data_IF_249277613903
#
_entry.id   IF_249277613903
#
_cell.length_a   1.000
_cell.length_b   1.000
_cell.length_c   1.000
_cell.angle_alpha   90.00
_cell.angle_beta   90.00
_cell.angle_gamma   90.00
#
_symmetry.space_group_name_H-M   'P 1'
#
loop_
_entity.id
_entity.type
_entity.pdbx_description
1 polymer ?
#
# COMPACT_ATOMS: atom_id res chain seq x y z
N UNK A 1 16.84 17.44 14.14
CA UNK A 1 16.66 16.31 14.40
C UNK A 1 16.67 15.67 12.98
N UNK A 2 16.94 14.40 12.93
CA UNK A 2 17.13 13.48 11.70
C UNK A 2 15.47 12.60 11.71
N UNK A 3 15.12 12.95 10.22
CA UNK A 3 13.95 12.81 10.49
C UNK A 3 13.61 11.40 10.28
N UNK A 4 14.03 10.09 10.30
CA UNK A 4 14.26 8.86 9.74
C UNK A 4 14.14 8.53 11.58
N UNK A 5 14.95 9.14 12.50
CA UNK A 5 14.99 8.65 13.86
C UNK A 5 13.83 9.68 15.06
N UNK A 6 13.34 10.84 14.07
CA UNK A 6 12.07 11.12 14.77
C UNK A 6 10.86 10.32 13.84
N UNK A 7 10.77 9.48 12.94
CA UNK A 7 9.51 8.62 12.67
C UNK A 7 9.65 7.19 13.33
N UNK A 8 10.68 6.75 13.93
CA UNK A 8 10.99 5.60 14.54
C UNK A 8 10.56 5.77 16.04
N UNK A 9 11.01 6.31 16.86
CA UNK A 9 10.31 6.82 18.16
C UNK A 9 8.94 6.78 18.24
N UNK A 10 8.44 8.11 16.67
CA UNK A 10 6.59 8.84 17.01
C UNK A 10 5.88 7.66 16.98
N UNK A 11 6.51 6.81 15.87
CA UNK A 11 5.51 5.39 15.33
C UNK A 11 6.04 4.26 15.13
N UNK A 12 7.26 4.08 14.46
CA UNK A 12 7.34 2.81 13.99
C UNK A 12 7.98 1.74 15.01
N UNK A 13 8.60 2.21 16.20
CA UNK A 13 8.96 1.38 17.15
C UNK A 13 7.97 1.05 18.42
N UNK A 14 7.23 1.86 18.28
CA UNK A 14 5.89 2.07 19.14
C UNK A 14 4.54 0.52 18.49
N UNK A 15 4.61 1.02 17.16
CA UNK A 15 3.87 0.38 16.28
C UNK A 15 4.13 -1.09 16.44
N UNK A 16 5.47 -1.19 15.67
CA UNK A 16 6.12 -2.02 15.79
C UNK A 16 5.78 -3.35 16.78
N UNK A 17 6.68 -2.90 17.85
CA UNK A 17 6.42 -3.68 18.93
C UNK A 17 5.01 -4.18 19.66
N UNK A 18 4.04 -3.31 19.28
CA UNK A 18 2.44 -3.30 19.73
C UNK A 18 2.07 -4.63 18.40
N UNK A 19 2.51 -4.66 17.35
CA UNK A 19 2.17 -5.30 16.62
C UNK A 19 2.15 -6.86 16.20
N UNK A 20 3.76 -7.07 17.00
CA UNK A 20 4.45 -7.77 17.18
C UNK A 20 4.23 -8.96 18.19
N UNK A 21 3.16 -8.87 19.12
CA UNK A 21 2.59 -9.10 19.95
C UNK A 21 1.15 -9.99 19.38
N UNK A 22 0.92 -9.23 18.45
CA UNK A 22 -0.37 -9.80 18.05
C UNK A 22 -0.30 -10.54 17.09
N UNK A 23 1.09 -10.85 16.25
CA UNK A 23 0.97 -11.45 15.44
C UNK A 23 1.53 -12.66 15.88
N UNK A 24 0.68 -13.94 14.40
CA UNK A 24 1.27 -15.44 14.75
C UNK A 24 2.56 -15.37 14.57
N UNK A 25 3.20 -16.72 14.80
CA UNK A 25 4.51 -16.76 14.43
C UNK A 25 4.92 -17.53 12.97
N UNK A 26 3.76 -17.72 12.71
CA UNK A 26 3.42 -19.10 11.27
C UNK A 26 2.99 -18.16 10.09
N UNK A 27 2.66 -17.08 10.09
CA UNK A 27 2.53 -16.07 9.19
C UNK A 27 3.01 -16.59 7.80
N UNK A 28 2.30 -16.25 6.91
CA UNK A 28 2.84 -16.14 5.57
C UNK A 28 3.98 -15.04 5.33
N UNK A 29 5.15 -14.65 4.60
CA UNK A 29 5.79 -14.43 4.65
C UNK A 29 5.77 -13.61 2.74
N UNK A 30 4.71 -13.66 2.70
CA UNK A 30 4.37 -13.01 1.04
C UNK A 30 3.25 -12.29 1.78
N UNK A 31 3.01 -11.24 1.46
CA UNK A 31 2.71 -9.62 1.65
C UNK A 31 1.44 -9.23 0.95
N UNK A 32 0.49 -8.76 0.83
CA UNK A 32 -0.29 -8.17 0.00
C UNK A 32 -0.84 -6.94 0.48
N UNK A 33 -0.34 -5.99 -0.18
CA UNK A 33 -0.91 -4.24 0.56
C UNK A 33 -2.30 -3.55 -0.46
N UNK A 34 -3.33 -3.81 -0.53
CA UNK A 34 -4.00 -3.28 -1.96
C UNK A 34 -3.77 -2.04 -1.35
N UNK A 35 -4.03 -0.85 -2.11
CA UNK A 35 -4.14 0.68 -1.82
C UNK A 35 -2.91 1.43 -0.89
N UNK A 36 -2.35 0.87 -0.83
CA UNK A 36 -1.13 1.01 -0.05
C UNK A 36 -0.19 2.11 -0.89
N UNK A 37 0.17 2.76 -2.29
CA UNK A 37 0.68 3.00 -2.88
C UNK A 37 2.16 3.16 -2.36
N UNK A 38 2.97 3.87 -2.49
CA UNK A 38 4.04 3.65 -1.61
C UNK A 38 4.97 3.63 -0.22
N UNK A 39 3.69 3.13 0.77
CA UNK A 39 4.03 2.97 1.75
C UNK A 39 4.50 1.34 2.44
N UNK A 40 5.53 1.49 1.77
CA UNK A 40 6.61 0.01 2.32
C UNK A 40 7.46 0.49 3.77
N UNK A 41 7.28 1.61 4.47
CA UNK A 41 7.51 1.71 5.28
C UNK A 41 6.52 1.40 6.36
N UNK A 42 5.49 1.51 6.46
CA UNK A 42 4.01 0.61 7.18
C UNK A 42 4.52 -0.28 7.12
N UNK A 43 4.31 -1.52 5.99
CA UNK A 43 4.33 -2.48 5.99
C UNK A 43 5.68 -3.34 6.19
N UNK A 44 7.17 -2.91 6.24
CA UNK A 44 7.97 -3.13 6.91
C UNK A 44 8.21 -2.96 8.49
N UNK A 45 7.13 -1.99 9.01
CA UNK A 45 6.49 -2.06 10.65
C UNK A 45 5.82 -3.32 10.63
N UNK A 46 4.84 -3.69 9.91
CA UNK A 46 4.04 -4.53 10.53
C UNK A 46 4.37 -5.70 9.81
N UNK A 47 5.38 -5.89 8.91
CA UNK A 47 6.21 -7.53 8.47
C UNK A 47 7.73 -7.34 8.40
N UNK A 48 8.04 -6.96 9.31
CA UNK A 48 9.68 -6.94 9.47
C UNK A 48 10.38 -8.33 8.44
N UNK A 49 9.95 -9.51 9.01
CA UNK A 49 9.87 -10.37 8.34
C UNK A 49 9.50 -11.01 6.86
N UNK A 50 9.28 -10.14 6.12
CA UNK A 50 8.44 -10.46 5.17
C UNK A 50 9.46 -10.73 3.93
N UNK A 51 9.26 -11.45 3.06
CA UNK A 51 10.75 -12.25 2.14
C UNK A 51 9.92 -11.47 0.77
N UNK A 52 8.24 -11.23 0.58
CA UNK A 52 7.85 -10.53 -0.51
C UNK A 52 6.67 -9.56 0.37
N UNK A 53 7.08 -8.28 -0.33
CA UNK A 53 5.80 -7.58 -0.33
C UNK A 53 5.26 -6.36 -1.85
N UNK A 54 4.16 -6.65 -2.04
CA UNK A 54 3.52 -6.37 -2.95
C UNK A 54 2.16 -5.00 -2.39
N UNK A 55 2.87 -4.29 -2.64
CA UNK A 55 1.96 -3.06 -3.14
C UNK A 55 1.10 -2.75 -4.02
N UNK A 56 -0.19 -2.11 -4.31
CA UNK A 56 -1.16 -1.88 -5.38
C UNK A 56 -2.06 -0.60 -5.06
N UNK A 57 -1.62 0.28 -5.96
CA UNK A 57 -2.38 1.70 -6.06
C UNK A 57 -2.83 2.36 -7.39
N UNK A 58 -3.48 3.38 -7.52
CA UNK A 58 -3.30 4.04 -8.44
C UNK A 58 -2.03 4.88 -9.16
N UNK A 59 -1.21 5.22 -8.31
CA UNK A 59 0.39 5.89 -8.71
C UNK A 59 0.92 4.98 -9.18
N UNK A 60 1.73 5.57 -10.36
CA UNK A 60 3.09 4.76 -10.76
C UNK A 60 4.02 4.66 -10.32
N UNK A 61 5.15 4.19 -10.31
CA UNK A 61 5.98 3.98 -9.48
C UNK A 61 6.90 4.78 -10.13
N UNK A 62 6.94 5.14 -11.83
CA UNK A 62 7.83 6.17 -11.98
C UNK A 62 9.23 6.19 -12.49
N UNK A 63 9.51 7.02 -13.45
CA UNK A 63 11.15 7.23 -14.61
C UNK A 63 12.10 7.39 -13.41
N UNK A 64 13.27 6.65 -13.03
CA UNK A 64 13.90 6.47 -12.09
C UNK A 64 15.62 7.04 -12.99
N UNK A 65 15.26 7.34 -14.61
CA UNK A 65 16.55 7.46 -14.98
C UNK A 65 16.57 9.13 -15.16
N UNK A 66 15.35 9.96 -14.80
CA UNK A 66 15.22 11.26 -14.19
C UNK A 66 16.33 11.74 -13.53
N UNK A 67 16.89 11.23 -12.56
CA UNK A 67 18.58 11.39 -11.87
C UNK A 67 19.39 11.81 -12.64
N UNK A 68 19.79 11.39 -14.16
CA UNK A 68 20.58 11.87 -14.79
C UNK A 68 20.35 12.77 -15.54
N UNK A 69 19.33 13.32 -15.46
CA UNK A 69 19.10 14.89 -16.51
C UNK A 69 18.49 15.96 -15.96
N UNK A 70 17.66 15.63 -14.27
CA UNK A 70 17.12 16.81 -13.50
C UNK A 70 18.04 17.60 -13.15
N UNK A 71 17.90 18.66 -13.18
CA UNK A 71 18.66 20.13 -12.27
C UNK A 71 18.55 20.20 -11.13
N UNK A 72 20.21 20.48 -10.45
CA UNK A 72 19.87 20.40 -9.59
C UNK A 72 19.26 21.81 -8.69
N UNK A 73 18.57 22.09 -9.21
CA UNK A 73 17.67 23.39 -8.30
C UNK A 73 16.47 22.50 -7.86
N UNK A 74 15.85 21.76 -9.23
CA UNK A 74 14.59 21.32 -9.38
C UNK A 74 14.36 19.87 -8.29
N UNK A 75 16.15 19.48 -8.03
CA UNK A 75 16.21 18.14 -7.42
C UNK A 75 16.45 18.41 -6.02
N UNK A 76 17.04 19.79 -5.35
CA UNK A 76 16.30 20.15 -4.23
C UNK A 76 15.53 20.23 -3.77
N UNK A 77 14.35 21.49 -4.77
CA UNK A 77 12.87 21.34 -4.16
C UNK A 77 12.22 19.77 -4.34
N UNK A 78 12.33 19.15 -5.32
CA UNK A 78 11.79 17.66 -5.08
C UNK A 78 11.83 16.88 -4.01
N UNK A 79 13.17 17.05 -3.67
CA UNK A 79 14.04 16.24 -2.17
C UNK A 79 12.96 17.19 -1.02
N UNK A 80 12.88 18.52 -1.13
CA UNK A 80 12.37 19.14 0.12
C UNK A 80 10.62 18.98 0.30
N UNK A 81 10.28 18.50 -1.32
CA UNK A 81 8.86 18.22 -1.24
C UNK A 81 8.35 17.07 -1.20
N UNK A 82 9.13 15.92 -1.25
CA UNK A 82 8.86 14.77 -1.42
C UNK A 82 9.12 14.00 0.35
N UNK A 83 10.41 14.74 0.71
CA UNK A 83 10.72 15.22 1.81
C UNK A 83 9.42 15.19 2.89
N UNK A 84 8.75 16.56 2.33
CA UNK A 84 7.70 16.82 3.40
C UNK A 84 6.69 15.73 3.47
N UNK A 85 6.38 15.37 1.87
CA UNK A 85 5.14 14.10 2.08
C UNK A 85 5.33 13.28 3.16
N UNK A 86 6.44 12.66 2.91
CA UNK A 86 7.17 11.32 3.73
C UNK A 86 7.18 11.89 5.01
N UNK A 87 7.37 13.13 5.28
CA UNK A 87 7.02 13.34 7.37
C UNK A 87 5.81 13.35 7.46
N UNK A 88 4.35 13.68 6.50
CA UNK A 88 3.18 13.70 6.26
C UNK A 88 3.15 12.12 6.97
N UNK A 89 3.20 11.61 6.12
CA UNK A 89 3.18 9.60 5.92
C UNK A 89 3.88 9.21 8.06
N UNK A 90 4.89 9.90 8.01
CA UNK A 90 5.57 8.90 9.58
C UNK A 90 4.50 9.95 10.27
N UNK A 91 3.75 11.21 9.96
CA UNK A 91 3.45 11.76 11.72
C UNK A 91 1.63 11.42 11.59
N UNK A 92 1.23 11.16 10.07
CA UNK A 92 -0.26 10.50 10.42
C UNK A 92 -0.58 9.57 10.30
N UNK A 93 0.41 9.00 10.21
CA UNK A 93 0.45 7.18 9.79
C UNK A 93 -0.72 6.70 8.77
N UNK A 94 -0.75 7.69 7.62
CA UNK A 94 -1.56 7.00 6.83
C UNK A 94 -1.19 7.89 5.21
N UNK A 95 -1.22 6.84 4.12
CA UNK A 95 -0.52 7.36 3.15
C UNK A 95 -2.32 8.15 2.46
N UNK A 96 -2.32 9.59 1.90
CA UNK A 96 -3.68 9.48 0.94
C UNK A 96 -3.17 9.87 -0.64
N UNK A 97 -3.98 9.48 -1.60
CA UNK A 97 -4.28 9.53 -2.74
C UNK A 97 -3.78 11.08 -3.34
N UNK A 98 -3.92 11.55 -2.30
CA UNK A 98 -3.93 13.33 -2.69
C UNK A 98 -2.45 13.81 -2.39
N UNK A 99 -1.71 13.16 -0.94
CA UNK A 99 -0.45 13.44 -1.03
C UNK A 99 0.69 12.47 -2.19
N UNK A 100 0.51 11.29 -3.11
CA UNK A 100 1.27 10.16 -3.63
C UNK A 100 0.35 11.59 -5.05
N UNK A 101 -0.73 11.77 -5.75
CA UNK A 101 -0.88 12.59 -6.98
C UNK A 101 -0.30 13.89 -6.42
N UNK A 102 -0.07 14.73 -5.26
CA UNK A 102 1.11 15.89 -5.56
C UNK A 102 2.35 15.28 -5.52
N UNK A 103 2.99 14.47 -4.70
CA UNK A 103 3.89 13.85 -5.42
C UNK A 103 4.69 12.99 -6.77
N UNK A 104 3.20 13.10 -7.62
CA UNK A 104 3.22 12.69 -8.73
C UNK A 104 3.04 14.18 -9.58
N UNK A 105 3.21 15.18 -9.08
CA UNK A 105 3.52 16.38 -9.98
C UNK A 105 5.36 16.71 -9.81
N UNK A 106 6.13 16.29 -9.10
CA UNK A 106 7.44 15.88 -9.13
C UNK A 106 8.14 16.00 -10.00
N UNK A 107 9.42 15.65 -10.73
CA UNK A 107 9.94 15.32 -11.70
C UNK A 107 10.87 13.78 -10.97
N UNK A 108 10.84 13.82 -9.49
CA UNK A 108 11.33 12.58 -9.10
C UNK A 108 9.98 12.06 -8.79
N UNK A 109 10.64 10.65 -9.22
CA UNK A 109 9.10 9.60 -8.77
C UNK A 109 8.60 9.31 -7.44
N UNK A 110 8.10 9.93 -7.26
CA UNK A 110 7.66 10.08 -5.53
C UNK A 110 7.02 8.72 -5.39
N UNK A 111 6.17 7.88 -5.54
CA UNK A 111 5.97 6.10 -5.41
C UNK A 111 7.49 5.49 -4.94
N UNK A 112 8.21 5.80 -5.69
CA UNK A 112 9.95 5.27 -5.80
C UNK A 112 10.63 5.58 -4.35
N UNK A 113 10.45 6.93 -4.36
CA UNK A 113 11.25 8.13 -3.50
C UNK A 113 10.43 7.51 -2.03
N UNK A 114 9.67 7.44 -2.05
CA UNK A 114 8.52 6.84 -0.60
C UNK A 114 9.08 5.41 -0.47
N UNK A 115 9.47 4.45 -1.43
CA UNK A 115 10.08 3.05 -1.63
C UNK A 115 11.47 3.29 -0.87
N UNK A 116 11.89 4.13 -1.47
CA UNK A 116 13.77 4.31 -1.12
C UNK A 116 13.97 4.84 0.41
N UNK A 117 13.01 5.29 0.50
CA UNK A 117 12.98 6.32 2.03
C UNK A 117 12.42 5.38 3.06
N UNK A 118 11.57 4.77 2.87
CA UNK A 118 11.24 3.49 3.42
C UNK A 118 12.60 2.37 4.01
N UNK A 119 13.30 1.57 2.92
CA UNK A 119 14.22 1.30 3.11
C UNK A 119 15.38 1.57 3.69
N UNK A 120 16.05 2.97 3.62
CA UNK A 120 17.04 3.69 4.14
C UNK A 120 16.58 3.92 5.52
N UNK A 121 15.54 4.23 5.91
CA UNK A 121 14.73 4.14 7.13
C UNK A 121 15.03 2.81 8.27
N UNK A 122 14.58 1.55 7.58
CA UNK A 122 14.53 0.61 8.37
C UNK A 122 16.15 -0.30 8.08
N UNK A 123 17.09 0.37 7.63
CA UNK A 123 18.36 -0.18 7.12
C UNK A 123 18.45 -1.23 6.36
N UNK A 124 17.69 -0.97 5.49
CA UNK A 124 17.77 -1.83 3.78
C UNK A 124 18.47 -1.02 2.94
N UNK A 125 19.43 -1.79 2.14
CA UNK A 125 20.24 -1.68 0.97
C UNK A 125 19.48 -1.88 0.13
N UNK A 126 18.98 -1.09 -1.04
CA UNK A 126 18.16 -1.97 -2.17
C UNK A 126 19.89 -2.41 -3.04
N UNK A 127 19.28 -3.97 -3.80
CA UNK A 127 20.09 -4.76 -4.62
C UNK A 127 20.16 -4.59 -6.01
N UNK A 128 18.70 -4.29 -6.64
CA UNK A 128 18.22 -3.84 -7.89
C UNK A 128 16.96 -3.34 -8.14
N UNK A 129 16.55 -2.70 -8.90
CA UNK A 129 15.14 -2.15 -9.37
C UNK A 129 14.79 -2.55 -10.69
N UNK A 130 13.92 -3.29 -11.13
CA UNK A 130 13.45 -3.64 -12.34
C UNK A 130 11.86 -3.14 -12.79
N UNK A 131 11.50 -2.71 -14.06
CA UNK A 131 10.35 -2.41 -14.71
C UNK A 131 9.56 -3.93 -15.06
N UNK A 132 8.30 -4.45 -14.54
CA UNK A 132 8.04 -5.09 -15.63
C UNK A 132 6.44 -4.86 -16.08
N UNK A 133 5.92 -5.90 -16.73
CA UNK A 133 4.74 -6.12 -17.02
C UNK A 133 3.77 -7.55 -16.36
N UNK A 134 2.61 -7.71 -16.01
CA UNK A 134 2.01 -8.87 -15.86
C UNK A 134 1.37 -9.01 -17.01
N UNK A 135 2.02 -10.69 -16.94
CA UNK A 135 1.22 -11.82 -18.06
C UNK A 135 -0.17 -11.87 -18.28
N UNK A 136 -1.12 -12.56 -19.37
CA UNK A 136 -2.50 -12.94 -19.12
C UNK A 136 -2.28 -14.24 -18.04
N UNK A 137 -1.23 -14.97 -17.86
CA UNK A 137 -1.01 -15.92 -17.06
C UNK A 137 -0.63 -15.71 -15.28
N UNK A 138 -0.57 -14.29 -15.57
CA UNK A 138 -0.12 -13.70 -14.05
C UNK A 138 1.08 -13.70 -13.83
N UNK A 139 2.24 -14.04 -14.64
CA UNK A 139 3.68 -14.10 -14.77
C UNK A 139 3.80 -12.96 -15.09
N UNK A 140 5.65 -12.06 -14.08
CA UNK A 140 6.53 -11.25 -14.53
C UNK A 140 7.03 -11.45 -15.93
N UNK A 141 6.89 -10.38 -16.97
CA UNK A 141 7.96 -9.87 -17.66
C UNK A 141 8.52 -8.96 -17.28
N UNK A 142 10.18 -9.07 -17.56
CA UNK A 142 10.80 -7.57 -16.77
C UNK A 142 11.06 -7.06 -17.82
N UNK A 143 11.56 -6.04 -18.01
CA UNK A 143 11.57 -5.12 -19.55
C UNK A 143 12.87 -4.47 -19.03
N UNK A 144 13.36 -4.30 -20.42
CA UNK A 144 14.98 -4.56 -20.57
C UNK A 144 14.99 -2.94 -20.89
N UNK A 145 15.67 -1.90 -21.05
CA UNK A 145 16.39 -0.54 -21.14
C UNK A 145 15.61 -0.02 -22.71
N UNK A 146 16.36 -1.18 -23.69
CA UNK A 146 15.25 -0.82 -25.04
C UNK A 146 13.57 -1.15 -25.06
N UNK A 147 13.41 -1.85 -24.06
CA UNK A 147 11.52 -1.97 -23.97
C UNK A 147 10.99 -0.79 -23.49
N UNK A 148 12.43 -0.43 -22.32
CA UNK A 148 11.44 1.33 -21.26
C UNK A 148 11.18 2.65 -22.64
N UNK A 149 12.46 2.45 -23.59
CA UNK A 149 12.78 3.56 -24.47
C UNK A 149 11.72 3.61 -25.62
N UNK A 150 11.51 2.27 -25.74
CA UNK A 150 10.18 2.42 -27.11
C UNK A 150 8.95 2.79 -26.73
N UNK A 151 8.71 2.03 -25.71
CA UNK A 151 7.67 2.52 -24.47
C UNK A 151 7.45 4.10 -24.15
N UNK A 152 8.59 4.92 -23.70
CA UNK A 152 8.95 5.95 -23.43
C UNK A 152 8.06 6.82 -24.59
N UNK A 153 8.75 6.19 -25.62
CA UNK A 153 8.33 6.89 -27.45
C UNK A 153 7.43 7.05 -28.03
N UNK A 154 6.41 5.85 -27.82
CA UNK A 154 5.14 5.49 -27.96
C UNK A 154 4.57 6.02 -26.71
N UNK A 155 4.78 6.18 -25.51
CA UNK A 155 3.58 7.17 -24.59
C UNK A 155 3.45 8.31 -25.65
N UNK A 156 5.01 9.15 -24.94
CA UNK A 156 4.74 10.19 -25.72
C UNK A 156 4.37 10.38 -27.16
N UNK A 157 4.65 10.01 -28.33
CA UNK A 157 3.63 9.85 -29.39
C UNK A 157 2.12 9.89 -29.27
N UNK A 158 1.69 9.00 -28.16
CA UNK A 158 0.08 9.15 -28.07
C UNK A 158 -0.38 10.00 -27.22
N UNK A 159 -0.05 10.46 -26.43
CA UNK A 159 0.22 11.84 -25.58
C UNK A 159 -0.68 13.04 -26.42
N UNK A 160 0.47 13.04 -27.88
CA UNK A 160 -0.03 14.27 -28.99
C UNK A 160 -1.10 13.81 -29.32
N UNK A 161 -1.74 12.61 -29.33
CA UNK A 161 -3.13 12.31 -30.13
C UNK A 161 -4.19 11.96 -29.18
N UNK A 162 -4.48 11.48 -27.87
CA UNK A 162 -6.00 12.20 -27.18
C UNK A 162 -6.15 11.93 -25.62
N UNK A 163 -7.25 12.49 -25.57
CA UNK A 163 -8.23 12.85 -24.12
C UNK A 163 -7.83 12.12 -22.60
N UNK A 164 -8.03 13.03 -21.52
CA UNK A 164 -7.63 12.86 -20.78
C UNK A 164 -8.78 11.62 -20.29
N UNK A 165 -7.79 10.81 -19.41
CA UNK A 165 -8.35 9.13 -18.89
C UNK A 165 -9.89 8.86 -18.22
N UNK A 166 -10.59 7.96 -17.97
CA UNK A 166 -11.62 8.07 -17.63
C UNK A 166 -11.64 8.03 -15.75
N UNK A 167 -12.25 8.48 -15.43
CA UNK A 167 -12.17 8.78 -13.83
C UNK A 167 -12.70 7.56 -12.80
N UNK A 168 -12.30 6.68 -12.15
CA UNK A 168 -12.82 5.89 -11.38
C UNK A 168 -14.13 6.21 -10.67
N UNK A 169 -15.10 5.50 -10.08
CA UNK A 169 -16.47 5.22 -9.43
C UNK A 169 -16.19 6.66 -8.39
N UNK A 170 -15.23 6.43 -7.73
CA UNK A 170 -14.52 7.40 -6.50
C UNK A 170 -13.84 8.45 -6.71
N UNK A 171 -13.81 9.02 -7.98
CA UNK A 171 -13.04 10.22 -8.51
C UNK A 171 -11.70 10.54 -8.45
N UNK A 172 -11.01 9.16 -8.22
CA UNK A 172 -9.65 9.13 -8.39
C UNK A 172 -9.22 8.33 -10.05
N UNK A 173 -8.06 8.58 -10.23
CA UNK A 173 -7.54 8.33 -11.67
C UNK A 173 -5.77 7.73 -11.64
N UNK A 174 -6.31 6.44 -12.17
CA UNK A 174 -4.95 5.80 -12.57
C UNK A 174 -4.26 6.50 -13.09
N UNK A 175 -2.54 6.42 -12.54
CA UNK A 175 -1.47 7.00 -13.85
C UNK A 175 -1.45 6.39 -14.86
N UNK A 176 -1.17 6.70 -15.74
CA UNK A 176 -1.01 5.58 -16.93
C UNK A 176 0.57 6.56 -17.21
N UNK A 177 1.38 5.49 -17.55
CA UNK A 177 3.21 5.45 -17.22
C UNK A 177 3.86 4.53 -17.95
N UNK A 178 4.72 5.01 -19.13
CA UNK A 178 5.59 4.02 -19.27
C UNK A 178 6.81 3.50 -18.38
N UNK A 179 6.54 3.73 -16.76
CA UNK A 179 7.27 3.09 -15.57
C UNK A 179 6.41 2.69 -14.96
N UNK A 180 5.12 2.11 -15.28
CA UNK A 180 4.20 1.49 -14.29
C UNK A 180 4.55 1.05 -12.94
N UNK A 181 5.23 -0.17 -13.60
CA UNK A 181 5.29 -1.49 -11.99
C UNK A 181 6.64 -1.48 -12.06
N UNK A 182 7.36 -1.41 -10.88
CA UNK A 182 8.67 -1.94 -10.18
C UNK A 182 8.79 -2.88 -9.18
N UNK A 183 9.44 -3.88 -9.32
CA UNK A 183 10.22 -4.52 -8.17
C UNK A 183 11.63 -4.33 -7.98
N UNK A 184 11.95 -3.83 -6.40
CA UNK A 184 13.13 -3.68 -5.50
C UNK A 184 13.56 -5.04 -4.89
N UNK A 185 14.41 -5.74 -5.45
CA UNK A 185 15.62 -6.56 -4.05
C UNK A 185 15.94 -5.97 -3.30
N UNK A 186 15.85 -6.07 -1.95
CA UNK A 186 16.85 -5.38 -1.04
C UNK A 186 17.01 -6.25 -0.04
N UNK A 187 17.87 -5.40 1.11
CA UNK A 187 18.71 -6.84 2.05
C UNK A 187 18.83 -6.06 3.08
N UNK A 188 18.87 -5.97 4.45
CA UNK A 188 19.83 -5.21 5.74
C UNK A 188 20.82 -5.12 5.41
N UNK A 189 21.07 -3.62 5.45
CA UNK A 189 22.29 -3.00 5.24
C UNK A 189 23.44 -3.49 5.95
N UNK A 190 25.08 -3.48 5.88
CA UNK A 190 25.94 -3.79 6.45
C UNK A 190 25.85 -5.32 7.43
N UNK A 191 24.80 -6.32 6.46
CA UNK A 191 24.65 -7.62 7.03
C UNK A 191 26.25 -8.44 6.17
N UNK A 192 26.73 -9.33 6.75
CA UNK A 192 27.66 -10.42 6.08
C UNK A 192 27.65 -10.90 4.38
N UNK A 193 26.86 -10.14 3.88
CA UNK A 193 26.56 -10.29 2.79
C UNK A 193 25.65 -11.88 2.40
N UNK A 194 25.62 -12.08 2.78
CA UNK A 194 24.31 -13.42 3.51
C UNK A 194 23.22 -13.11 3.78
N UNK A 195 22.60 -12.48 3.89
CA UNK A 195 21.33 -12.20 4.35
C UNK A 195 21.04 -12.00 3.33
N UNK A 196 19.69 -12.85 3.46
CA UNK A 196 18.49 -13.45 2.49
C UNK A 196 17.64 -12.08 2.01
N UNK A 197 17.92 -11.86 0.47
CA UNK A 197 17.18 -10.99 -0.66
C UNK A 197 15.67 -10.89 -0.31
N UNK A 198 15.11 -9.72 -0.46
CA UNK A 198 14.25 -9.93 -0.18
C UNK A 198 13.20 -9.14 -1.11
N UNK A 199 11.70 -8.92 -2.06
CA UNK A 199 11.36 -8.65 -3.01
C UNK A 199 10.23 -7.70 -2.54
N UNK A 200 10.30 -5.98 -2.70
CA UNK A 200 8.95 -5.14 -3.28
C UNK A 200 8.82 -5.27 -4.35
N UNK A 201 7.64 -5.07 -4.48
CA UNK A 201 6.86 -5.02 -5.77
C UNK A 201 5.82 -4.01 -5.81
N UNK A 202 5.37 -3.27 -6.73
CA UNK A 202 4.46 -1.81 -6.51
C UNK A 202 3.97 -2.32 -8.06
N UNK A 203 2.60 -2.56 -7.63
CA UNK A 203 2.10 -2.45 -8.98
C UNK A 203 0.73 -1.54 -9.39
N UNK A 204 0.70 -0.66 -10.59
CA UNK A 204 -0.40 0.23 -10.75
C UNK A 204 -1.51 -0.53 -11.56
N UNK A 205 -2.41 -0.40 -10.64
CA UNK A 205 -3.72 -0.85 -10.94
C UNK A 205 -4.87 -0.30 -10.22
N UNK A 206 -5.96 -0.18 -10.59
CA UNK A 206 -7.48 0.04 -10.36
C UNK A 206 -8.10 -0.85 -9.80
N UNK A 207 -8.43 -1.20 -8.88
CA UNK A 207 -9.13 -2.25 -8.26
C UNK A 207 -10.68 -2.53 -7.72
N UNK A 208 -10.97 -1.49 -8.77
CA UNK A 208 -12.85 -1.81 -8.85
C UNK A 208 -12.93 -2.75 -9.45
N UNK A 209 -14.12 -3.08 -9.32
CA UNK A 209 -14.83 -4.30 -10.10
C UNK A 209 -14.61 -4.30 -11.65
N UNK A 210 -15.08 -2.89 -12.33
CA UNK A 210 -15.15 -2.86 -13.83
C UNK A 210 -13.80 -2.89 -14.43
N UNK A 211 -12.84 -2.89 -14.04
CA UNK A 211 -11.61 -2.24 -14.49
C UNK A 211 -10.80 -3.69 -14.09
N UNK A 212 -11.09 -4.89 -12.92
CA UNK A 212 -10.87 -5.78 -12.78
C UNK A 212 -11.82 -6.75 -13.89
N UNK A 213 -12.92 -6.39 -14.51
CA UNK A 213 -13.26 -7.33 -15.13
C UNK A 213 -12.89 -7.16 -16.61
N UNK A 214 -12.38 -5.64 -17.17
CA UNK A 214 -11.56 -6.01 -18.40
C UNK A 214 -10.16 -6.39 -18.04
N UNK A 215 -9.57 -6.65 -17.31
CA UNK A 215 -8.29 -6.97 -16.87
C UNK A 215 -7.84 -7.52 -15.64
N UNK A 216 -7.68 -9.02 -15.56
CA UNK A 216 -7.71 -9.89 -14.58
C UNK A 216 -6.31 -10.11 -14.17
N UNK A 217 -5.49 -9.58 -15.01
CA UNK A 217 -3.93 -9.85 -14.46
C UNK A 217 -3.56 -9.67 -13.49
N UNK A 218 -3.49 -8.51 -12.83
CA UNK A 218 -3.62 -8.15 -12.06
C UNK A 218 -4.20 -9.57 -10.82
N UNK A 219 -5.42 -10.18 -10.50
CA UNK A 219 -5.89 -10.81 -9.88
C UNK A 219 -5.48 -12.05 -9.98
N UNK A 220 -5.27 -12.47 -11.05
CA UNK A 220 -4.28 -13.86 -11.65
C UNK A 220 -2.70 -14.10 -10.70
N UNK A 221 -1.96 -13.02 -10.78
CA UNK A 221 -0.71 -12.47 -9.99
C UNK A 221 -0.88 -12.49 -9.00
N UNK A 222 -1.92 -12.13 -8.11
CA UNK A 222 -2.00 -12.10 -6.67
C UNK A 222 -2.56 -13.49 -6.40
N UNK A 223 -3.46 -14.06 -7.20
CA UNK A 223 -4.08 -15.81 -6.30
C UNK A 223 -2.76 -16.59 -6.63
N UNK A 224 -1.97 -16.41 -7.28
CA UNK A 224 -0.61 -17.03 -8.05
C UNK A 224 0.11 -17.08 -6.64
N UNK A 225 -0.11 -15.99 -5.53
CA UNK A 225 0.92 -15.91 -4.46
C UNK A 225 0.25 -16.96 -3.36
N UNK A 226 -0.91 -18.01 -3.57
CA UNK A 226 -1.33 -18.93 -2.72
C UNK A 226 -2.01 -18.31 -1.01
N UNK A 227 -1.52 -18.19 -0.33
CA UNK A 227 -2.08 -17.86 1.24
C UNK A 227 -1.00 -16.42 1.50
N UNK A 228 -1.58 -15.55 2.26
CA UNK A 228 -0.58 -14.12 2.21
C UNK A 228 -1.30 -13.70 3.63
N UNK A 229 -0.03 -12.65 4.36
CA UNK A 229 -0.22 -12.14 5.22
C UNK A 229 -0.60 -10.49 4.48
N UNK A 230 -1.79 -9.97 4.91
CA UNK A 230 -2.31 -8.82 4.31
C UNK A 230 -2.35 -7.43 5.47
N UNK A 231 -2.13 -6.12 4.58
CA UNK A 231 -2.69 -5.09 5.40
C UNK A 231 -3.64 -3.86 4.57
N UNK A 232 -4.01 -3.33 4.98
CA UNK A 232 -4.91 -2.12 4.57
C UNK A 232 -4.66 -1.17 5.30
N UNK A 233 -4.47 0.21 5.10
CA UNK A 233 -4.37 1.14 5.74
C UNK A 233 -4.51 2.24 5.11
N UNK A 234 -5.55 3.32 5.39
CA UNK A 234 -6.50 4.18 4.24
C UNK A 234 -6.22 3.26 3.17
N UNK A 235 -7.66 3.85 2.29
CA UNK A 235 -8.25 3.43 0.73
C UNK A 235 -9.63 4.12 0.85
N UNK A 236 -9.62 5.67 1.14
CA UNK A 236 -10.96 6.09 1.28
C UNK A 236 -12.13 5.23 1.21
N UNK A 237 -11.83 3.93 2.71
CA UNK A 237 -12.67 2.59 2.38
C UNK A 237 -13.11 1.72 1.86
N UNK A 238 -12.52 1.95 0.52
CA UNK A 238 -13.13 1.33 -0.30
C UNK A 238 -13.67 -0.52 -0.51
N UNK A 239 -12.73 -0.88 0.77
CA UNK A 239 -13.45 -2.54 0.72
C UNK A 239 -15.14 -2.55 1.36
N UNK A 240 -15.69 -1.00 1.77
CA UNK A 240 -16.89 -1.11 2.00
C UNK A 240 -17.94 -1.23 0.75
N UNK A 241 -17.18 -0.84 -0.65
CA UNK A 241 -18.23 -0.50 -1.23
C UNK A 241 -18.46 -1.86 -2.22
N UNK A 242 -19.36 -2.21 -3.36
CA UNK A 242 -20.19 -3.18 -3.68
C UNK A 242 -18.90 -3.17 -5.24
N UNK A 243 -18.54 -2.42 -5.31
CA UNK A 243 -17.96 -2.19 -6.38
C UNK A 243 -16.29 -2.32 -6.49
N UNK A 244 -16.13 -3.30 -5.48
CA UNK A 244 -14.49 -3.30 -4.84
C UNK A 244 -14.51 -4.62 -4.47
N UNK A 245 -16.01 -5.78 -4.68
CA UNK A 245 -15.94 -7.28 -4.52
C UNK A 245 -15.13 -8.08 -4.63
N UNK A 246 -14.72 -7.85 -6.35
CA UNK A 246 -13.60 -9.18 -6.78
C UNK A 246 -12.29 -8.82 -5.79
N UNK A 247 -11.31 -7.47 -5.26
CA UNK A 247 -10.53 -7.67 -4.90
C UNK A 247 -10.69 -7.96 -3.42
N UNK A 248 -12.06 -7.83 -2.67
CA UNK A 248 -12.48 -8.39 -1.42
C UNK A 248 -12.76 -9.21 -1.18
N UNK A 249 -12.87 -10.54 -2.40
CA UNK A 249 -13.00 -12.08 -2.63
C UNK A 249 -12.03 -12.03 -2.29
N UNK A 250 -10.85 -11.77 -3.26
CA UNK A 250 -8.94 -12.34 -3.46
C UNK A 250 -9.06 -12.40 -1.71
N UNK A 251 -9.16 -11.10 -1.39
CA UNK A 251 -8.77 -11.05 0.17
C UNK A 251 -9.32 -12.63 0.83
N UNK A 252 -10.77 -12.42 1.62
CA UNK A 252 -11.32 -13.41 1.98
C UNK A 252 -10.35 -14.70 1.42
N UNK A 253 -10.45 -14.88 0.43
CA UNK A 253 -9.89 -16.40 -0.05
C UNK A 253 -8.46 -16.62 0.25
N UNK A 254 -7.62 -15.80 0.29
CA UNK A 254 -5.81 -15.93 0.44
C UNK A 254 -5.51 -15.45 1.30
N UNK A 255 -6.17 -14.76 2.31
CA UNK A 255 -5.57 -14.15 3.17
C UNK A 255 -5.42 -14.94 4.60
N UNK A 256 -4.52 -14.91 5.65
CA UNK A 256 -4.77 -16.05 6.87
C UNK A 256 -4.27 -14.52 7.86
N UNK A 257 -4.10 -13.83 7.37
CA UNK A 257 -4.30 -12.38 8.62
C UNK A 257 -4.22 -11.04 8.18
N UNK A 258 -4.89 -10.03 8.49
CA UNK A 258 -5.07 -8.74 8.49
C UNK A 258 -4.93 -7.78 9.18
N UNK A 259 -4.05 -7.03 9.07
CA UNK A 259 -4.39 -5.89 9.41
C UNK A 259 -4.72 -4.45 9.36
N UNK A 260 -5.37 -3.46 9.85
CA UNK A 260 -6.19 -2.85 9.10
C UNK A 260 -6.67 -1.32 10.13
N UNK A 261 -7.06 -0.38 9.64
CA UNK A 261 -7.74 0.43 10.21
C UNK A 261 -9.42 -0.19 10.23
N UNK A 262 -9.78 1.25 10.64
CA UNK A 262 -11.53 0.97 9.76
C UNK A 262 -11.98 1.06 8.59
N UNK A 263 -10.81 1.22 7.45
CA UNK A 263 -11.08 0.75 6.04
C UNK A 263 -10.89 -0.37 5.78
N UNK A 264 -10.65 -1.36 7.01
CA UNK A 264 -10.96 -2.85 6.65
C UNK A 264 -12.25 -3.49 6.08
N UNK A 265 -11.72 -4.86 5.72
CA UNK A 265 -13.70 -5.71 5.50
C UNK A 265 -14.33 -5.56 6.55
N UNK A 266 -15.54 -5.25 6.15
CA UNK A 266 -16.92 -5.12 6.88
C UNK A 266 -17.07 -6.38 7.19
N UNK A 267 -17.74 -6.44 8.80
CA UNK A 267 -18.13 -7.83 9.50
C UNK A 267 -19.04 -8.66 8.57
N UNK A 268 -19.83 -7.83 7.94
CA UNK A 268 -20.85 -8.71 6.78
C UNK A 268 -20.41 -9.29 5.59
N UNK A 269 -18.80 -9.08 5.42
CA UNK A 269 -18.30 -10.00 4.89
C UNK A 269 -17.49 -10.59 5.45
N UNK A 270 -16.38 -10.43 6.23
CA UNK A 270 -15.83 -10.96 6.86
C UNK A 270 -15.90 -12.05 8.04
N UNK A 271 -17.18 -11.83 8.39
CA UNK A 271 -18.06 -13.18 9.82
C UNK A 271 -18.39 -14.17 8.53
N UNK A 272 -19.23 -14.22 7.74
CA UNK A 272 -19.45 -15.05 6.44
C UNK A 272 -18.41 -16.23 5.72
N UNK A 273 -17.23 -15.49 5.71
CA UNK A 273 -15.70 -16.03 5.05
C UNK A 273 -15.09 -16.57 6.08
N UNK A 274 -15.34 -16.82 7.31
CA UNK A 274 -15.12 -17.56 8.52
C UNK A 274 -13.95 -16.65 9.21
N UNK A 275 -13.98 -14.99 9.12
CA UNK A 275 -13.07 -14.53 10.14
C UNK A 275 -13.57 -13.77 11.89
N UNK A 276 -12.61 -13.61 12.35
CA UNK A 276 -13.22 -13.03 13.16
C UNK A 276 -12.09 -11.53 13.50
N UNK A 277 -13.09 -11.08 14.00
CA UNK A 277 -11.94 -9.23 14.26
C UNK A 277 -12.38 -8.83 15.43
N UNK A 278 -10.72 -8.49 15.60
CA UNK A 278 -10.53 -8.25 17.17
C UNK A 278 -10.08 -6.61 16.88
N UNK A 279 -10.99 -5.92 17.91
CA UNK A 279 -10.96 -4.17 17.80
C UNK A 279 -9.92 -3.90 18.99
N UNK A 280 -9.13 -3.05 18.29
CA UNK A 280 -7.90 -2.03 19.32
C UNK A 280 -8.49 -0.18 18.71
N UNK A 281 -8.30 0.31 20.11
CA UNK A 281 -8.74 1.82 20.33
C UNK A 281 -10.35 2.09 20.06
N UNK A 282 -10.39 3.12 19.90
CA UNK A 282 -12.17 3.48 19.68
C UNK A 282 -12.31 4.09 18.22
N UNK A 283 -13.67 3.88 17.78
CA UNK A 283 -14.07 4.07 16.46
C UNK A 283 -15.34 4.80 16.65
N UNK A 284 -15.39 5.99 16.38
CA UNK A 284 -17.06 6.22 16.38
C UNK A 284 -17.77 6.87 15.03
N UNK A 285 -16.97 6.32 13.72
CA UNK A 285 -17.37 6.64 12.85
C UNK A 285 -16.01 7.31 11.42
N UNK A 286 -16.58 6.75 10.22
CA UNK A 286 -15.59 7.36 9.55
C UNK A 286 -15.60 8.80 9.42
N UNK A 287 -14.55 9.64 9.01
CA UNK A 287 -14.95 10.87 9.13
C UNK A 287 -14.80 12.05 7.80
N UNK A 288 -15.07 11.26 6.79
CA UNK A 288 -15.09 11.42 5.37
C UNK A 288 -15.82 11.16 4.09
N UNK A 289 -16.27 9.85 4.24
CA UNK A 289 -16.99 8.98 3.04
C UNK A 289 -18.61 9.13 3.02
N UNK A 290 -18.77 8.68 1.66
CA UNK A 290 -20.60 9.01 1.44
C UNK A 290 -20.72 6.63 2.30
N UNK A 291 -21.49 6.98 2.81
CA UNK A 291 -22.10 5.44 3.19
C UNK A 291 -23.23 5.01 3.32
N UNK A 292 -23.71 5.12 2.44
CA UNK A 292 -25.25 4.45 1.53
C UNK A 292 -25.62 3.27 2.45
N UNK A 293 -24.59 2.74 2.68
CA UNK A 293 -25.51 1.25 3.31
C UNK A 293 -24.81 1.29 4.55
N UNK A 294 -24.80 2.21 5.04
CA UNK A 294 -24.78 2.42 6.83
C UNK A 294 -23.27 1.38 7.59
N UNK A 295 -22.37 1.21 6.58
CA UNK A 295 -21.62 0.06 6.62
C UNK A 295 -20.70 0.76 8.34
N UNK A 296 -21.11 1.88 8.00
CA UNK A 296 -20.13 2.29 9.60
C UNK A 296 -21.36 1.78 11.01
N UNK A 297 -21.92 1.73 10.79
CA UNK A 297 -23.10 1.05 11.97
C UNK A 297 -22.68 -0.25 12.88
N UNK A 298 -22.27 -0.88 11.50
CA UNK A 298 -21.25 -2.41 11.85
C UNK A 298 -20.28 -2.53 12.72
N UNK A 299 -19.20 -1.21 12.32
CA UNK A 299 -17.77 -1.34 12.33
C UNK A 299 -18.40 -0.46 13.95
N UNK A 300 -19.15 0.46 14.12
CA UNK A 300 -19.63 0.64 14.92
C UNK A 300 -19.82 -0.32 16.29
N UNK A 301 -20.62 -0.87 16.20
CA UNK A 301 -21.29 -2.14 17.06
C UNK A 301 -20.23 -3.04 17.35
N UNK A 302 -19.54 -3.78 16.32
CA UNK A 302 -18.14 -3.91 16.68
C UNK A 302 -17.39 -3.53 17.29
N UNK A 303 -16.75 -2.30 17.48
CA UNK A 303 -16.15 -1.39 18.69
C UNK A 303 -16.55 -1.29 19.68
N UNK A 304 -17.57 -1.22 19.98
CA UNK A 304 -18.60 -1.52 21.31
C UNK A 304 -19.21 -2.54 21.73
N UNK A 305 -19.13 -3.90 21.29
CA UNK A 305 -19.53 -5.19 21.79
C UNK A 305 -18.42 -5.85 22.32
N UNK A 306 -16.91 -4.91 22.08
CA UNK A 306 -15.56 -5.63 22.42
C UNK A 306 -15.32 -5.16 23.48
N UNK A 307 -14.06 -5.33 24.69
CA UNK A 307 -13.89 -4.52 25.79
C UNK A 307 -12.76 -3.64 24.91
N UNK A 308 -12.54 -2.75 25.55
CA UNK A 308 -11.97 -1.35 25.44
C UNK A 308 -10.01 -1.68 25.47
N UNK A 309 -9.51 -2.14 24.47
CA UNK A 309 -7.77 -2.05 24.58
C UNK A 309 -7.13 -1.41 23.41
N UNK A 310 -5.91 -0.84 24.45
CA UNK A 310 -5.70 0.80 23.96
C UNK A 310 -4.62 0.62 23.45
N UNK A 311 -5.03 1.65 21.96
CA UNK A 311 -4.44 1.42 21.06
C UNK A 311 -3.29 3.24 21.19
N UNK A 312 -2.08 3.81 21.44
CA UNK A 312 -1.17 4.49 21.88
C UNK A 312 -1.02 4.81 20.76
N UNK A 313 -1.18 4.19 19.20
CA UNK A 313 -0.37 4.61 18.21
C UNK A 313 -1.48 5.62 16.92
N UNK A 314 -1.40 6.30 16.19
CA UNK A 314 -1.86 6.31 14.59
C UNK A 314 -1.87 5.37 14.45
N UNK A 315 -3.57 4.96 13.42
CA UNK A 315 -3.01 3.52 12.53
C UNK A 315 -3.39 3.70 11.43
N UNK A 316 -3.49 4.08 10.23
CA UNK A 316 -4.38 4.50 9.49
C UNK A 316 -5.31 5.90 9.60
N UNK A 317 -6.56 5.88 9.25
CA UNK A 317 -7.32 7.10 9.28
C UNK A 317 -7.82 7.52 10.66
N UNK A 318 -7.58 8.82 11.20
CA UNK A 318 -8.70 9.25 12.01
C UNK A 318 -9.77 8.62 11.98
N UNK A 319 -10.97 8.58 13.16
CA UNK A 319 -11.85 8.51 13.42
C UNK A 319 -12.81 9.86 13.38
N UNK A 320 -13.78 10.09 13.59
CA UNK A 320 -14.62 11.38 13.20
C UNK A 320 -14.32 12.19 14.35
N UNK A 321 -14.05 11.18 15.28
CA UNK A 321 -13.41 12.30 17.21
C UNK A 321 -11.96 12.26 17.53
N UNK A 322 -11.20 12.12 15.92
CA UNK A 322 -9.62 11.94 16.14
C UNK A 322 -9.14 10.90 16.82
N UNK A 323 -9.94 9.64 17.25
CA UNK A 323 -9.49 8.21 18.27
C UNK A 323 -8.39 7.83 17.70
N UNK A 324 -7.43 7.09 17.86
CA UNK A 324 -6.83 5.86 16.99
C UNK A 324 -7.41 4.93 17.47
N UNK A 325 -7.39 3.93 16.24
CA UNK A 325 -8.41 2.40 15.91
C UNK A 325 -7.25 1.58 15.25
N UNK A 326 -7.94 0.40 15.37
CA UNK A 326 -6.50 -0.78 14.96
C UNK A 326 -7.92 -1.73 14.62
N UNK A 327 -7.88 -2.74 13.51
CA UNK A 327 -8.66 -3.72 13.22
C UNK A 327 -7.59 -5.23 12.79
N UNK A 328 -7.66 -6.00 13.75
CA UNK A 328 -7.19 -7.37 13.18
C UNK A 328 -8.34 -8.25 12.69
N UNK A 329 -7.88 -8.81 10.99
CA UNK A 329 -9.14 -9.81 11.01
C UNK A 329 -7.99 -10.73 11.17
N UNK A 330 -8.49 -11.99 11.08
CA UNK A 330 -8.18 -13.56 11.09
C UNK A 330 -8.69 -14.37 11.46
N UNK A 331 -8.51 -15.56 11.18
CA UNK A 331 -9.88 -17.02 10.80
C UNK A 331 -10.30 -16.89 12.10
N UNK A 332 -11.68 -17.52 12.28
CA UNK A 332 -11.95 -18.06 13.79
C UNK A 332 -11.03 -18.94 13.87
N UNK A 333 -10.97 -19.11 14.92
CA UNK A 333 -10.50 -21.06 16.21
C UNK A 333 -11.68 -21.73 15.58
N UNK A 334 -11.52 -22.89 15.64
CA UNK A 334 -12.39 -24.25 15.40
C UNK A 334 -12.53 -24.50 16.94
#
# INVERSE_FOLDING_TARGET
QDLYASYKRAWADQAGKFIAALRPADLPKTVVYPFGGGDLTSALVVYPDAQEITTISLEAAGDARIIESISKSQLADDIVTIGGDVRRLYRSAHSTTKSLQNAAHSELPGTLMFALAALAVHGMEPLSLKYFDIQPDGSLKYLTSGDLDRRAEEFLAAKHEKKRGKRSSHGWVEQDSPFSNVEIQYRPRGGDGKAPVRTYRHIVANLDDAHMAQDERVLVHLRAKGKVSVMTKAASFLLWYDDFSKIRDYLLQSMTWMVSDASGIPPSYAGPAGFEQVTYGEFGGPYFIQDPKNTRAEFVKMWKKQPLRALPFRFGYPDQDKKNHLLVTKPKAN
#
